data_IF_207711672936
#
_entry.id   IF_207711672936
#
_cell.length_a   1.000
_cell.length_b   1.000
_cell.length_c   1.000
_cell.angle_alpha   90.00
_cell.angle_beta   90.00
_cell.angle_gamma   90.00
#
_symmetry.space_group_name_H-M   'P 1'
#
loop_
_entity.id
_entity.type
_entity.pdbx_description
1 polymer ?
#
# COMPACT_ATOMS: atom_id res chain seq x y z
N UNK A 1 -2.62 -19.33 10.01
CA UNK A 1 -3.22 -17.55 9.95
C UNK A 1 -4.13 -17.55 8.63
N UNK A 2 -5.10 -16.36 8.87
CA UNK A 2 -5.60 -16.61 7.29
C UNK A 2 -4.96 -15.22 6.81
N UNK A 3 -4.04 -14.85 6.13
CA UNK A 3 -3.32 -13.78 5.63
C UNK A 3 -4.14 -13.55 4.47
N UNK A 4 -4.65 -12.17 3.99
CA UNK A 4 -5.36 -12.23 3.09
C UNK A 4 -4.33 -12.29 2.06
N UNK A 5 -3.64 -11.57 1.82
CA UNK A 5 -2.44 -10.92 0.70
C UNK A 5 -1.25 -11.01 1.40
N UNK A 6 -0.06 -11.79 0.19
CA UNK A 6 1.37 -11.77 1.01
C UNK A 6 1.87 -9.90 0.78
N UNK A 7 2.24 -9.65 1.85
CA UNK A 7 3.14 -8.60 2.10
C UNK A 7 4.54 -8.43 2.86
N UNK A 8 5.29 -9.51 2.71
CA UNK A 8 6.15 -9.96 2.88
C UNK A 8 7.08 -11.36 2.02
N UNK A 9 8.31 -11.27 1.83
CA UNK A 9 8.49 -11.93 0.79
C UNK A 9 8.83 -13.42 1.96
N UNK A 10 8.99 -13.28 3.26
CA UNK A 10 9.23 -14.49 4.23
C UNK A 10 8.09 -15.36 4.36
N UNK A 11 7.13 -14.60 3.86
CA UNK A 11 5.73 -15.66 4.14
C UNK A 11 5.42 -17.18 3.96
N UNK A 12 6.39 -16.86 2.64
CA UNK A 12 6.11 -18.23 1.50
C UNK A 12 7.01 -19.35 2.90
N UNK A 13 8.26 -19.20 3.13
CA UNK A 13 9.03 -19.77 4.31
C UNK A 13 8.80 -19.87 5.63
N UNK A 14 7.39 -19.60 6.16
CA UNK A 14 6.97 -19.64 7.14
C UNK A 14 7.05 -21.14 8.03
N UNK A 15 6.85 -22.16 7.09
CA UNK A 15 6.75 -23.79 7.13
C UNK A 15 7.91 -23.96 7.49
N UNK A 16 9.28 -23.75 6.99
CA UNK A 16 10.62 -23.70 6.97
C UNK A 16 11.14 -22.97 8.09
N UNK A 17 10.36 -21.77 8.51
CA UNK A 17 10.97 -21.68 10.05
C UNK A 17 10.60 -22.21 11.22
N UNK A 18 9.27 -22.62 10.97
CA UNK A 18 8.74 -23.36 12.05
C UNK A 18 9.03 -24.46 12.43
N UNK A 19 10.53 -25.19 11.74
CA UNK A 19 10.46 -26.51 11.25
C UNK A 19 9.60 -27.53 10.71
N UNK A 20 8.64 -27.44 9.91
CA UNK A 20 7.19 -28.04 9.32
C UNK A 20 8.22 -28.79 8.34
N UNK A 21 8.42 -28.02 7.48
CA UNK A 21 9.35 -28.39 6.13
C UNK A 21 10.67 -28.26 6.35
N UNK A 22 11.68 -28.69 5.48
CA UNK A 22 12.98 -28.90 4.66
C UNK A 22 12.94 -27.42 3.90
N UNK A 23 14.17 -26.77 4.06
CA UNK A 23 14.43 -25.84 3.06
C UNK A 23 14.52 -26.52 1.91
N UNK A 24 14.43 -26.05 0.84
CA UNK A 24 15.03 -26.63 -0.66
C UNK A 24 16.59 -26.53 -0.68
N UNK A 25 16.77 -25.35 -0.22
CA UNK A 25 18.26 -24.87 -0.44
C UNK A 25 18.23 -23.78 0.49
N UNK A 26 19.67 -23.98 0.93
CA UNK A 26 19.97 -23.34 2.25
C UNK A 26 20.05 -21.77 2.44
N UNK A 27 20.13 -21.71 1.24
CA UNK A 27 19.97 -20.33 0.71
C UNK A 27 18.99 -19.33 -0.42
N UNK A 28 18.14 -18.53 -0.30
CA UNK A 28 17.77 -18.60 -1.86
C UNK A 28 17.70 -16.85 -1.45
N UNK A 29 17.37 -16.12 -2.98
CA UNK A 29 16.43 -14.91 -3.12
C UNK A 29 15.80 -14.76 -4.28
N UNK A 30 14.41 -14.08 -4.29
CA UNK A 30 13.81 -13.54 -5.04
C UNK A 30 13.41 -11.83 -5.04
N UNK A 31 12.36 -11.68 -5.91
CA UNK A 31 11.90 -10.12 -6.04
C UNK A 31 10.22 -10.48 -5.80
N UNK A 32 9.53 -10.14 -4.66
CA UNK A 32 8.10 -10.84 -4.32
C UNK A 32 7.63 -9.81 -4.35
N UNK A 33 6.47 -9.87 -5.08
CA UNK A 33 4.96 -9.01 -4.91
C UNK A 33 3.82 -9.47 -3.56
N UNK A 34 4.35 -7.50 -3.07
CA UNK A 34 3.38 -7.64 -1.95
C UNK A 34 2.34 -6.54 -1.88
N UNK A 35 1.40 -7.07 -1.56
CA UNK A 35 0.21 -5.98 -1.29
C UNK A 35 -0.16 -5.37 0.32
N UNK A 36 0.00 -4.72 0.32
CA UNK A 36 0.03 -4.12 1.89
C UNK A 36 -1.51 -3.26 2.16
N UNK A 37 -2.96 -4.65 1.99
CA UNK A 37 -4.00 -4.11 1.98
C UNK A 37 -4.89 -3.96 3.50
N UNK A 38 -4.24 -4.24 4.55
CA UNK A 38 -4.83 -4.85 5.74
C UNK A 38 -3.59 -5.26 6.48
N UNK A 39 -4.49 -5.47 7.97
CA UNK A 39 -3.72 -5.85 8.89
C UNK A 39 -2.77 -4.38 9.67
N UNK A 40 -1.65 -4.56 10.18
CA UNK A 40 -1.02 -3.74 10.90
C UNK A 40 -1.18 -2.66 9.57
N UNK A 41 -0.90 -3.28 8.59
CA UNK A 41 -0.60 -2.26 7.11
C UNK A 41 -1.46 -1.55 6.72
N UNK A 42 -2.77 -1.56 7.35
CA UNK A 42 -3.79 -0.46 6.79
C UNK A 42 -3.73 0.81 6.34
N UNK A 43 -3.03 1.23 7.35
CA UNK A 43 -2.40 2.75 7.42
C UNK A 43 -1.63 3.10 5.79
N UNK A 44 -1.02 2.45 4.96
CA UNK A 44 -0.22 2.39 4.18
C UNK A 44 -1.17 2.68 2.76
N UNK A 45 -2.45 2.50 2.76
CA UNK A 45 -3.77 2.73 1.97
C UNK A 45 -3.63 4.08 1.90
N UNK A 46 -4.20 4.63 3.08
CA UNK A 46 -4.13 5.99 3.22
C UNK A 46 -3.21 7.23 3.17
N UNK A 47 -1.73 6.83 2.98
CA UNK A 47 -0.36 7.22 2.60
C UNK A 47 0.41 7.61 1.16
N UNK A 48 -0.95 5.83 0.48
CA UNK A 48 -0.66 6.19 -0.90
C UNK A 48 -1.03 7.02 -1.65
N UNK A 49 0.20 8.20 -2.05
CA UNK A 49 -0.19 9.44 -3.50
C UNK A 49 -0.13 10.52 -2.34
N UNK A 50 -0.11 10.40 -0.67
CA UNK A 50 0.21 11.72 0.13
C UNK A 50 1.60 11.45 0.31
N UNK A 51 2.57 10.30 0.28
CA UNK A 51 4.14 11.03 -0.05
C UNK A 51 4.61 10.26 -0.85
N UNK A 52 6.30 9.94 -0.86
CA UNK A 52 6.94 9.98 -2.29
C UNK A 52 7.08 8.32 -2.68
N UNK A 53 6.73 7.49 -1.08
CA UNK A 53 7.31 6.25 -0.87
C UNK A 53 6.40 4.98 -0.56
N UNK A 54 5.53 5.48 -0.42
CA UNK A 54 4.41 4.32 0.15
C UNK A 54 3.63 3.36 -1.07
N UNK A 55 3.34 2.59 -0.71
CA UNK A 55 2.47 1.98 -2.43
C UNK A 55 1.52 0.54 -1.58
N UNK A 56 0.18 0.72 -2.38
CA UNK A 56 -0.14 -0.62 -2.10
C UNK A 56 -0.10 -1.76 -2.42
N UNK A 57 0.59 -1.88 -4.43
CA UNK A 57 1.97 -2.88 -4.33
C UNK A 57 3.35 -2.35 -3.85
N UNK A 58 3.95 -3.29 -4.33
CA UNK A 58 5.96 -2.63 -4.46
C UNK A 58 5.87 -4.35 -4.28
N UNK A 59 7.56 -4.50 -4.78
CA UNK A 59 8.36 -5.43 -5.30
C UNK A 59 9.40 -5.26 -4.16
N UNK A 60 9.25 -6.63 -3.03
CA UNK A 60 10.27 -6.78 -2.19
C UNK A 60 11.54 -7.64 -2.62
N UNK A 61 12.42 -6.94 -2.80
CA UNK A 61 13.08 -8.17 -3.42
C UNK A 61 14.28 -8.77 -2.11
N UNK A 62 14.59 -9.60 -2.22
CA UNK A 62 14.77 -10.46 -0.43
C UNK A 62 15.74 -11.46 -0.95
N UNK A 63 16.40 -12.07 0.18
CA UNK A 63 17.44 -13.11 0.60
C UNK A 63 17.00 -13.54 1.88
N UNK A 64 17.37 -14.78 1.27
CA UNK A 64 16.64 -15.64 2.62
C UNK A 64 18.33 -16.53 2.89
N UNK A 65 18.44 -16.88 4.59
CA UNK A 65 19.15 -17.89 5.23
C UNK A 65 18.74 -18.55 6.00
N UNK A 66 18.63 -20.23 5.65
CA UNK A 66 18.24 -21.39 6.53
C UNK A 66 18.81 -21.85 6.81
N UNK A 67 19.59 -21.56 8.09
CA UNK A 67 20.71 -22.04 9.06
C UNK A 67 22.26 -22.07 8.34
N UNK A 68 22.46 -21.14 6.81
CA UNK A 68 23.46 -21.40 6.57
C UNK A 68 24.55 -20.17 7.09
N UNK A 69 24.58 -18.64 6.94
CA UNK A 69 25.13 -17.45 7.17
C UNK A 69 24.00 -17.19 7.76
N UNK A 70 24.53 -15.88 8.82
CA UNK A 70 23.89 -15.03 9.27
C UNK A 70 24.62 -13.43 9.34
N UNK A 71 24.54 -12.71 10.87
CA UNK A 71 24.68 -11.12 10.63
C UNK A 71 26.05 -10.77 9.76
N UNK A 72 27.16 -11.65 10.11
CA UNK A 72 28.37 -10.94 9.54
C UNK A 72 28.71 -10.94 8.10
N UNK A 73 27.98 -12.39 7.56
CA UNK A 73 27.77 -12.32 5.79
C UNK A 73 26.49 -11.43 5.15
N UNK A 74 25.00 -11.01 5.94
CA UNK A 74 24.28 -10.10 5.90
C UNK A 74 24.71 -9.01 5.80
N UNK A 75 24.96 -8.42 6.54
CA UNK A 75 25.69 -6.81 6.76
C UNK A 75 27.06 -6.73 5.49
N UNK A 76 27.53 -7.64 5.62
CA UNK A 76 28.82 -7.52 4.40
C UNK A 76 28.24 -7.81 2.97
N UNK A 77 27.64 -8.39 2.62
CA UNK A 77 26.82 -8.38 1.28
C UNK A 77 26.07 -7.57 1.06
N UNK A 78 25.13 -6.71 2.09
CA UNK A 78 23.86 -6.13 2.16
C UNK A 78 25.23 -4.30 1.51
N UNK A 79 26.48 -4.23 2.22
CA UNK A 79 27.16 -3.38 1.80
C UNK A 79 27.65 -3.62 0.55
N UNK A 80 28.32 -4.68 0.46
CA UNK A 80 28.67 -5.05 -1.27
C UNK A 80 28.02 -4.52 -2.10
N UNK A 81 26.84 -5.05 -2.30
CA UNK A 81 25.30 -4.68 -3.10
C UNK A 81 25.72 -3.02 -3.27
N UNK A 82 25.28 -2.40 -2.48
CA UNK A 82 24.68 -0.86 -2.43
C UNK A 82 25.97 -0.37 -2.93
N UNK A 83 27.23 -0.33 -2.13
CA UNK A 83 28.08 0.22 -2.74
C UNK A 83 29.31 -0.11 -3.54
N UNK A 84 29.40 -1.57 -3.75
CA UNK A 84 30.31 -1.64 -4.60
C UNK A 84 29.91 -2.38 -6.07
N UNK A 85 28.42 -2.67 -5.98
CA UNK A 85 27.78 -3.28 -7.17
C UNK A 85 27.10 -1.98 -7.80
N UNK A 86 26.37 -1.66 -7.01
CA UNK A 86 24.91 -0.15 -7.22
C UNK A 86 25.59 1.28 -7.28
N UNK A 87 27.04 0.92 -6.40
CA UNK A 87 27.72 2.50 -6.79
C UNK A 87 27.40 3.41 -5.84
N UNK A 88 26.49 3.26 -4.67
CA UNK A 88 25.80 3.96 -4.04
C UNK A 88 26.66 5.17 -2.94
N UNK A 89 26.89 6.09 -2.71
CA UNK A 89 27.97 6.86 -2.21
C UNK A 89 27.72 6.16 -0.92
N UNK A 90 28.89 5.84 -0.14
CA UNK A 90 28.77 5.41 1.47
C UNK A 90 28.53 6.65 2.03
N UNK A 91 28.75 7.93 1.97
CA UNK A 91 28.61 8.93 2.95
C UNK A 91 27.08 9.26 2.81
N UNK A 92 26.01 8.69 1.89
CA UNK A 92 24.58 9.31 2.13
C UNK A 92 23.85 7.83 3.16
N UNK A 93 24.92 6.67 3.40
CA UNK A 93 24.40 5.50 4.24
C UNK A 93 24.33 5.88 5.79
N UNK A 94 23.16 5.59 6.28
CA UNK A 94 22.50 5.30 7.52
C UNK A 94 22.64 3.68 7.78
N UNK A 95 23.02 3.26 9.04
CA UNK A 95 22.73 2.02 9.27
C UNK A 95 22.03 1.73 11.06
N UNK A 96 20.79 1.26 11.13
CA UNK A 96 20.58 0.86 12.44
C UNK A 96 20.60 -0.31 13.46
N UNK A 97 20.57 -0.60 14.53
CA UNK A 97 20.55 -1.75 15.06
C UNK A 97 19.88 -1.59 16.82
N UNK A 98 19.23 -2.96 16.50
CA UNK A 98 18.56 -3.36 17.92
C UNK A 98 19.39 -2.46 19.46
N UNK A 99 18.60 -1.60 20.16
CA UNK A 99 19.46 -1.04 21.36
C UNK A 99 19.32 -1.68 22.61
N UNK A 100 17.86 -2.85 22.30
CA UNK A 100 17.59 -3.64 23.49
C UNK A 100 16.13 -3.00 23.74
N UNK A 101 15.10 -4.17 24.50
CA UNK A 101 14.34 -3.81 25.37
C UNK A 101 14.29 -4.62 26.92
N UNK A 102 14.37 -3.58 27.91
CA UNK A 102 14.82 -4.15 29.34
C UNK A 102 13.32 -4.29 29.79
N UNK A 103 12.32 -4.35 29.47
CA UNK A 103 10.81 -4.71 29.45
C UNK A 103 10.61 -5.99 29.19
N UNK A 104 11.65 -6.57 28.22
CA UNK A 104 10.87 -7.70 27.23
C UNK A 104 12.21 -8.85 27.77
N UNK A 105 13.11 -8.27 28.84
CA UNK A 105 14.32 -8.76 29.02
C UNK A 105 15.25 -8.91 27.66
N UNK A 106 14.87 -8.08 26.17
CA UNK A 106 15.73 -8.33 25.12
C UNK A 106 17.21 -7.92 25.49
N UNK A 107 18.45 -7.92 25.08
CA UNK A 107 19.50 -7.40 25.42
C UNK A 107 19.84 -6.77 23.71
N UNK A 108 20.46 -5.42 23.76
CA UNK A 108 21.24 -5.06 22.95
C UNK A 108 22.61 -5.92 21.59
N UNK A 109 21.32 -5.38 20.63
CA UNK A 109 22.50 -6.51 19.66
C UNK A 109 23.93 -5.54 18.94
N UNK A 110 24.48 -5.60 20.13
CA UNK A 110 25.75 -5.13 20.06
C UNK A 110 26.97 -6.17 18.86
N UNK A 111 26.34 -6.82 18.56
CA UNK A 111 27.25 -7.87 17.22
C UNK A 111 27.01 -7.49 15.62
N UNK A 112 25.82 -7.09 15.53
CA UNK A 112 25.23 -6.06 14.09
C UNK A 112 26.09 -5.13 14.73
N UNK A 113 26.23 -3.90 15.47
CA UNK A 113 27.03 -2.66 15.60
C UNK A 113 28.33 -3.08 15.21
N UNK A 114 29.10 -4.43 15.92
CA UNK A 114 30.41 -4.16 15.73
C UNK A 114 30.60 -4.73 13.98
N UNK A 115 29.68 -5.52 13.09
CA UNK A 115 29.91 -5.83 11.87
C UNK A 115 30.00 -4.75 11.23
N UNK A 116 29.07 -3.74 11.58
CA UNK A 116 28.88 -2.32 10.32
C UNK A 116 30.46 -1.74 10.77
N UNK A 117 30.67 -1.59 12.33
CA UNK A 117 32.07 -1.08 12.52
C UNK A 117 33.28 -1.61 12.05
N UNK A 118 33.02 -3.05 11.74
CA UNK A 118 34.12 -3.84 10.92
C UNK A 118 34.04 -3.87 9.36
N UNK A 119 32.87 -3.06 8.75
CA UNK A 119 32.89 -2.81 7.23
C UNK A 119 33.60 -1.69 7.13
N UNK A 120 33.80 -0.74 8.36
CA UNK A 120 34.31 0.64 8.27
C UNK A 120 33.42 1.88 8.39
N UNK A 121 31.57 1.37 8.68
CA UNK A 121 30.87 2.35 8.55
C UNK A 121 31.34 3.41 9.84
N UNK A 122 31.46 4.63 9.59
CA UNK A 122 31.84 5.78 10.81
C UNK A 122 30.49 5.45 12.27
N UNK A 123 31.32 5.72 13.23
CA UNK A 123 30.44 5.15 14.26
C UNK A 123 29.08 6.21 14.33
N UNK A 124 29.11 7.39 14.44
CA UNK A 124 28.13 7.90 14.03
C UNK A 124 26.67 7.78 13.15
N UNK A 125 27.11 6.98 12.25
CA UNK A 125 26.31 6.64 11.13
C UNK A 125 25.35 5.06 11.71
N UNK A 126 25.78 4.77 12.84
CA UNK A 126 25.86 3.47 13.30
C UNK A 126 24.71 3.68 14.52
N UNK A 127 23.18 3.57 14.66
CA UNK A 127 22.39 4.01 15.51
C UNK A 127 21.37 3.30 15.74
N UNK A 128 21.10 3.19 17.36
CA UNK A 128 20.50 2.41 18.16
C UNK A 128 18.93 2.68 18.06
N UNK A 129 17.77 1.71 17.87
CA UNK A 129 16.68 1.89 17.92
C UNK A 129 16.09 0.71 18.39
N UNK A 130 14.97 1.11 19.72
CA UNK A 130 14.30 0.40 20.41
C UNK A 130 13.34 -0.84 19.59
N UNK A 131 12.30 -1.50 19.88
CA UNK A 131 11.60 -2.74 19.33
C UNK A 131 10.96 -2.12 18.10
N UNK A 132 10.40 -0.92 18.24
CA UNK A 132 9.09 -0.39 17.02
C UNK A 132 9.94 -0.44 15.93
N UNK A 133 11.22 0.08 15.70
CA UNK A 133 11.78 0.36 14.48
C UNK A 133 12.55 -0.80 13.74
N UNK A 134 13.56 -1.84 15.18
CA UNK A 134 14.63 -2.46 14.88
C UNK A 134 14.31 -4.01 15.51
N UNK A 135 12.97 -4.35 15.69
CA UNK A 135 12.34 -5.66 15.92
C UNK A 135 11.62 -6.20 14.94
N UNK A 136 12.05 -6.90 14.45
CA UNK A 136 10.33 -6.77 13.05
C UNK A 136 10.04 -8.22 13.45
N UNK A 137 8.57 -8.08 13.12
CA UNK A 137 7.27 -8.85 13.12
C UNK A 137 6.25 -9.44 12.12
N UNK A 138 6.13 -10.58 12.08
CA UNK A 138 5.46 -10.80 11.21
C UNK A 138 3.98 -10.94 11.29
N UNK A 139 3.53 -10.67 12.48
CA UNK A 139 2.59 -10.18 13.01
C UNK A 139 2.26 -10.02 14.38
N UNK A 140 1.18 -11.04 14.97
CA UNK A 140 0.55 -10.79 16.50
C UNK A 140 0.71 -12.25 16.72
N UNK A 141 1.37 -13.59 15.62
CA UNK A 141 2.04 -14.16 15.75
C UNK A 141 3.00 -15.18 14.79
N UNK A 142 4.30 -15.46 15.28
CA UNK A 142 4.94 -15.73 14.19
C UNK A 142 6.97 -15.83 13.88
N UNK A 143 7.05 -16.02 13.09
CA UNK A 143 8.86 -15.87 13.14
C UNK A 143 9.25 -14.31 13.46
N UNK A 144 10.18 -13.42 14.47
CA UNK A 144 10.56 -12.49 14.58
C UNK A 144 12.18 -12.27 15.31
N UNK A 145 12.38 -11.21 15.18
CA UNK A 145 13.89 -11.15 15.84
C UNK A 145 14.12 -9.59 15.54
N UNK A 146 15.53 -9.55 16.06
CA UNK A 146 16.10 -8.01 16.14
C UNK A 146 16.07 -7.66 14.57
N UNK A 147 16.19 -6.69 14.20
CA UNK A 147 16.61 -6.36 12.86
C UNK A 147 17.75 -5.27 12.33
N UNK A 148 18.16 -5.29 11.32
CA UNK A 148 19.04 -3.59 11.24
C UNK A 148 18.87 -2.99 10.25
N UNK A 149 19.13 -1.93 9.74
CA UNK A 149 18.19 -1.32 8.47
C UNK A 149 18.92 -0.61 8.29
N UNK A 150 19.34 -0.26 6.89
CA UNK A 150 20.18 0.65 6.11
C UNK A 150 18.80 1.43 5.60
N UNK A 151 19.21 2.93 5.70
CA UNK A 151 18.29 4.02 5.36
C UNK A 151 19.33 5.00 4.63
N UNK A 152 19.06 5.96 3.47
CA UNK A 152 19.57 6.51 2.86
C UNK A 152 19.05 7.87 2.64
N UNK A 153 20.33 8.94 3.08
CA UNK A 153 19.69 10.48 2.91
C UNK A 153 20.09 10.83 1.16
N UNK A 154 19.07 11.71 1.10
CA UNK A 154 19.08 11.38 -0.48
C UNK A 154 19.37 13.35 -0.76
N UNK A 155 19.68 13.77 0.55
CA UNK A 155 20.97 15.28 0.04
C UNK A 155 21.95 14.95 -0.06
N UNK A 156 22.59 14.10 1.25
CA UNK A 156 24.10 14.01 1.44
C UNK A 156 24.92 15.49 1.71
N UNK A 157 26.29 15.51 1.52
CA UNK A 157 27.14 16.19 2.12
C UNK A 157 26.70 16.95 3.52
N UNK A 158 26.24 16.10 4.47
CA UNK A 158 25.54 16.17 5.42
C UNK A 158 25.67 15.08 6.48
N UNK A 159 25.51 15.25 8.17
CA UNK A 159 25.01 14.52 8.97
C UNK A 159 23.68 14.44 9.04
N UNK A 160 22.90 13.23 9.12
CA UNK A 160 21.56 13.15 8.67
C UNK A 160 21.48 12.29 9.81
N UNK A 161 21.98 11.77 10.67
CA UNK A 161 21.32 10.75 12.04
C UNK A 161 20.37 10.78 12.35
N UNK A 162 20.08 11.75 13.04
CA UNK A 162 19.01 12.78 13.40
C UNK A 162 17.65 12.72 13.05
N UNK A 163 17.69 12.76 11.76
CA UNK A 163 16.77 12.40 10.34
C UNK A 163 16.14 10.52 10.44
N UNK A 164 16.87 9.77 11.10
CA UNK A 164 16.48 8.56 10.56
C UNK A 164 15.02 8.09 11.33
N UNK A 165 14.87 7.54 10.84
CA UNK A 165 13.21 6.90 11.66
C UNK A 165 11.76 7.71 11.89
N UNK A 166 12.60 9.18 11.56
CA UNK A 166 12.04 10.22 12.09
C UNK A 166 10.28 10.67 11.20
N UNK A 167 10.64 9.57 9.67
CA UNK A 167 9.33 10.44 8.81
C UNK A 167 9.95 11.14 7.95
N UNK A 168 11.24 11.35 7.49
CA UNK A 168 11.64 12.61 7.04
C UNK A 168 11.71 12.05 5.31
N UNK A 169 10.83 12.59 4.48
CA UNK A 169 11.30 11.98 3.59
C UNK A 169 12.15 12.00 2.28
N UNK A 170 13.56 12.49 3.10
CA UNK A 170 14.64 12.69 2.26
C UNK A 170 15.54 11.82 2.90
N UNK A 171 15.21 11.27 4.01
CA UNK A 171 15.99 10.27 5.07
C UNK A 171 15.17 8.52 4.98
N UNK A 172 15.25 7.83 4.16
CA UNK A 172 14.69 6.71 3.76
C UNK A 172 15.34 5.57 3.76
N UNK A 173 14.37 4.42 4.47
CA UNK A 173 14.93 3.43 4.66
C UNK A 173 14.56 2.70 2.87
N UNK A 174 15.27 1.91 3.31
CA UNK A 174 16.03 1.46 1.81
C UNK A 174 15.86 -0.50 1.71
N UNK A 175 16.51 -0.70 2.97
CA UNK A 175 16.88 -2.15 3.35
C UNK A 175 16.44 -2.40 4.78
N UNK A 176 15.81 -3.81 5.22
CA UNK A 176 15.96 -4.27 6.06
C UNK A 176 16.74 -5.49 6.17
N UNK A 177 17.43 -5.98 7.49
CA UNK A 177 17.93 -6.98 7.50
C UNK A 177 16.99 -7.86 8.66
N UNK A 178 16.59 -8.67 9.05
CA UNK A 178 16.06 -9.40 9.94
C UNK A 178 16.56 -10.32 10.29
N UNK A 179 17.25 -10.37 11.77
CA UNK A 179 17.49 -12.04 12.21
C UNK A 179 16.78 -12.90 12.97
N UNK A 180 16.09 -13.53 12.09
CA UNK A 180 15.13 -14.23 13.06
C UNK A 180 15.32 -15.05 13.87
N UNK A 181 15.33 -15.16 15.25
CA UNK A 181 16.14 -16.12 16.49
C UNK A 181 14.53 -16.38 17.39
N UNK A 182 13.13 -15.88 17.36
CA UNK A 182 12.24 -16.00 17.96
C UNK A 182 11.06 -16.13 16.91
N UNK A 183 10.56 -16.92 17.69
CA UNK A 183 9.04 -17.34 17.53
C UNK A 183 8.02 -16.05 18.35
N UNK A 184 7.07 -15.36 18.11
CA UNK A 184 5.73 -14.97 18.82
C UNK A 184 4.53 -15.69 19.05
N UNK A 185 4.24 -16.19 20.07
CA UNK A 185 3.61 -17.03 20.78
C UNK A 185 2.13 -16.63 20.70
N UNK A 186 0.92 -16.56 21.03
CA UNK A 186 -0.54 -16.11 20.95
C UNK A 186 -0.41 -15.36 22.21
N UNK A 187 0.27 -16.02 23.29
CA UNK A 187 0.37 -15.31 24.24
C UNK A 187 1.18 -14.13 25.03
N UNK A 188 1.67 -13.89 23.29
CA UNK A 188 2.68 -12.67 23.40
C UNK A 188 4.15 -12.51 23.48
N UNK A 189 4.99 -14.32 24.44
CA UNK A 189 6.06 -14.73 24.86
C UNK A 189 7.09 -15.08 23.27
N UNK A 190 8.03 -14.73 23.30
CA UNK A 190 9.16 -15.07 22.36
C UNK A 190 9.30 -16.60 22.86
N UNK A 191 9.41 -17.22 21.78
CA UNK A 191 10.16 -18.37 22.09
C UNK A 191 11.07 -18.72 21.10
N UNK A 192 12.60 -19.33 21.75
CA UNK A 192 13.93 -19.12 20.86
C UNK A 192 13.73 -20.27 19.90
N UNK A 193 14.26 -20.42 18.68
CA UNK A 193 13.86 -21.35 17.66
C UNK A 193 15.50 -21.65 18.13
N UNK A 194 15.46 -23.42 17.60
CA UNK A 194 16.27 -24.22 17.71
C UNK A 194 17.20 -23.87 16.29
N UNK A 195 17.29 -23.13 15.42
CA UNK A 195 18.16 -22.69 14.26
C UNK A 195 17.94 -21.28 14.06
N UNK A 196 18.74 -20.59 13.48
CA UNK A 196 18.94 -18.74 13.38
C UNK A 196 18.55 -18.77 11.72
N UNK A 197 17.75 -17.74 11.48
CA UNK A 197 17.13 -17.41 10.08
C UNK A 197 17.81 -16.21 9.90
N UNK A 198 18.12 -15.72 8.48
CA UNK A 198 18.13 -14.09 7.93
C UNK A 198 16.98 -13.52 6.57
N UNK A 199 16.54 -12.88 6.81
CA UNK A 199 15.31 -12.24 6.05
C UNK A 199 15.35 -11.01 5.91
N UNK A 200 15.76 -10.98 4.51
CA UNK A 200 16.33 -9.75 4.39
C UNK A 200 14.95 -8.94 2.85
N UNK A 201 14.45 -8.14 3.33
CA UNK A 201 13.78 -7.48 2.21
C UNK A 201 13.96 -5.75 2.23
N UNK A 202 14.15 -5.47 0.78
CA UNK A 202 14.12 -4.06 0.15
C UNK A 202 13.13 -3.84 -1.05
N UNK A 203 12.75 -2.87 -0.56
CA UNK A 203 11.65 -2.22 -1.54
C UNK A 203 12.12 -1.73 -2.80
N UNK A 204 12.17 -2.33 -3.92
CA UNK A 204 12.02 -1.95 -5.44
C UNK A 204 12.36 -0.67 -5.96
N UNK A 205 10.74 -0.17 -5.48
CA UNK A 205 10.74 1.21 -5.69
C UNK A 205 11.53 2.17 -5.15
N UNK A 206 12.09 2.16 -3.69
CA UNK A 206 12.97 3.08 -3.18
C UNK A 206 14.19 2.78 -3.43
N UNK A 207 14.73 1.96 -4.05
CA UNK A 207 16.00 1.56 -4.28
C UNK A 207 16.08 2.15 -5.97
N UNK A 208 15.40 1.49 -6.45
CA UNK A 208 15.15 2.43 -8.20
C UNK A 208 15.25 4.03 -7.97
N UNK A 209 14.46 4.69 -6.74
CA UNK A 209 14.72 5.63 -7.25
C UNK A 209 15.70 6.12 -6.43
N UNK A 210 16.69 5.72 -5.58
CA UNK A 210 17.41 6.14 -4.88
C UNK A 210 18.83 6.21 -6.29
N UNK A 211 18.99 5.05 -6.81
CA UNK A 211 19.91 4.59 -8.23
C UNK A 211 19.70 5.49 -9.12
N UNK A 212 18.42 5.87 -9.76
CA UNK A 212 17.99 6.91 -10.79
C UNK A 212 17.89 8.05 -10.35
N UNK A 213 18.22 8.54 -8.90
CA UNK A 213 18.81 9.92 -8.40
C UNK A 213 17.44 10.85 -8.21
N UNK A 214 16.31 10.07 -8.34
CA UNK A 214 14.80 10.70 -7.68
C UNK A 214 14.70 10.86 -5.97
N UNK A 215 13.67 12.22 -6.11
CA UNK A 215 13.41 12.29 -4.43
C UNK A 215 11.99 10.96 -4.22
N UNK A 216 10.91 10.96 -5.72
CA UNK A 216 10.22 10.48 -5.08
C UNK A 216 10.23 8.92 -6.29
N UNK A 217 9.47 7.80 -5.28
CA UNK A 217 9.46 6.77 -6.22
C UNK A 217 8.27 6.40 -6.86
N UNK A 218 8.07 7.63 -7.61
CA UNK A 218 6.87 7.67 -8.64
C UNK A 218 7.65 8.63 -9.51
N UNK A 219 8.57 9.20 -9.60
CA UNK A 219 9.74 10.19 -10.35
C UNK A 219 10.47 8.46 -11.50
N UNK A 220 10.50 7.58 -11.03
CA UNK A 220 11.06 6.37 -11.66
C UNK A 220 10.31 5.84 -13.56
N UNK A 221 11.05 5.36 -13.64
CA UNK A 221 11.16 4.31 -15.17
C UNK A 221 9.03 3.41 -15.01
N UNK A 222 9.68 3.40 -13.46
CA UNK A 222 8.43 2.29 -13.43
C UNK A 222 6.97 2.59 -12.77
N UNK A 223 6.96 4.37 -13.22
CA UNK A 223 5.77 4.81 -12.87
C UNK A 223 5.35 5.57 -13.87
N UNK A 224 6.46 6.39 -14.58
CA UNK A 224 6.54 7.20 -15.88
C UNK A 224 5.65 6.88 -16.95
N UNK A 225 5.91 5.69 -17.29
CA UNK A 225 5.25 4.93 -18.36
C UNK A 225 3.42 5.29 -18.27
N UNK A 226 3.16 4.82 -16.77
CA UNK A 226 1.90 4.74 -16.32
C UNK A 226 1.23 5.88 -16.52
N UNK A 227 1.91 7.08 -16.08
CA UNK A 227 1.40 8.18 -16.26
C UNK A 227 1.49 9.11 -17.90
N UNK A 228 2.41 8.55 -18.60
CA UNK A 228 1.60 9.00 -20.52
C UNK A 228 0.48 8.72 -20.48
N UNK A 229 0.31 7.52 -20.09
CA UNK A 229 -1.30 6.88 -20.35
C UNK A 229 -2.22 7.55 -19.41
N UNK A 230 -2.36 7.83 -18.17
CA UNK A 230 -3.52 8.89 -17.60
C UNK A 230 -3.18 9.88 -18.42
N UNK A 231 -2.52 10.74 -18.97
CA UNK A 231 -2.42 11.99 -19.73
C UNK A 231 -3.12 11.89 -20.62
N UNK A 232 -2.70 11.01 -21.77
CA UNK A 232 -3.09 10.24 -22.88
C UNK A 232 -4.80 10.27 -22.59
N UNK A 233 -5.22 9.71 -21.45
CA UNK A 233 -6.75 9.63 -20.80
C UNK A 233 -7.97 10.57 -20.57
N UNK A 234 -7.03 11.54 -20.17
CA UNK A 234 -7.34 13.06 -19.39
C UNK A 234 -6.89 14.14 -20.53
N UNK A 235 -8.73 14.58 -20.35
CA UNK A 235 -9.12 15.89 -21.59
C UNK A 235 -8.58 17.14 -21.07
N UNK A 236 -8.56 16.96 -20.11
CA UNK A 236 -7.94 18.48 -19.44
C UNK A 236 -5.95 18.72 -19.93
N UNK A 237 -5.54 18.07 -20.20
CA UNK A 237 -4.13 17.21 -20.52
C UNK A 237 -3.15 17.89 -19.49
N UNK A 238 -3.78 17.68 -17.87
CA UNK A 238 -2.76 18.46 -16.62
C UNK A 238 -1.81 16.89 -16.78
N UNK A 239 -0.93 17.03 -16.17
CA UNK A 239 0.80 16.70 -16.22
C UNK A 239 0.80 16.68 -14.86
N UNK A 240 1.47 15.73 -14.76
CA UNK A 240 1.97 15.26 -13.22
C UNK A 240 3.53 16.10 -13.13
N UNK A 241 3.42 17.04 -12.13
CA UNK A 241 4.75 17.59 -11.79
C UNK A 241 5.24 17.66 -10.56
N UNK A 242 5.08 16.56 -9.61
CA UNK A 242 6.07 16.07 -8.55
C UNK A 242 5.49 16.77 -7.08
N UNK A 243 4.22 17.32 -6.99
CA UNK A 243 4.41 17.92 -6.18
C UNK A 243 3.35 17.62 -4.65
N UNK A 244 3.71 18.03 -3.64
CA UNK A 244 3.26 17.21 -2.68
C UNK A 244 2.52 18.22 -1.29
N UNK A 245 1.49 17.90 -0.68
CA UNK A 245 0.77 18.87 0.20
C UNK A 245 0.15 19.93 -0.47
N UNK A 246 0.20 20.87 0.46
CA UNK A 246 -0.37 22.23 -0.08
C UNK A 246 0.12 23.10 -1.41
N UNK A 247 1.37 22.00 -1.78
CA UNK A 247 1.71 22.52 -3.04
C UNK A 247 0.71 21.75 -4.40
N UNK A 248 0.14 20.44 -3.99
CA UNK A 248 -0.84 20.62 -4.77
C UNK A 248 -2.26 20.72 -4.74
N UNK A 249 -2.52 21.67 -5.01
CA UNK A 249 -3.65 22.54 -4.24
C UNK A 249 -4.77 22.10 -5.10
N UNK A 250 -4.90 21.23 -6.16
CA UNK A 250 -5.75 20.50 -7.53
C UNK A 250 -5.90 19.18 -6.88
N UNK A 251 -5.11 18.40 -6.58
CA UNK A 251 -5.06 17.10 -6.18
C UNK A 251 -4.59 16.56 -7.14
N UNK A 252 -3.89 16.95 -8.26
CA UNK A 252 -3.55 16.07 -9.49
C UNK A 252 -2.76 15.37 -9.35
N UNK A 253 -1.39 16.06 -8.98
CA UNK A 253 -0.19 15.27 -8.37
C UNK A 253 -0.50 13.95 -7.83
N UNK A 254 -1.36 14.39 -6.75
CA UNK A 254 -1.69 12.75 -5.88
C UNK A 254 -2.66 11.84 -6.43
N UNK A 255 -3.66 12.33 -7.12
CA UNK A 255 -4.56 11.61 -7.81
C UNK A 255 -3.85 10.68 -8.92
N UNK A 256 -2.65 11.64 -10.04
CA UNK A 256 -1.35 10.49 -10.61
C UNK A 256 -1.08 9.53 -9.50
N UNK A 257 -0.36 9.17 -8.48
CA UNK A 257 0.15 8.55 -7.92
C UNK A 257 -0.84 7.91 -7.83
N UNK A 258 -1.96 7.92 -6.46
CA UNK A 258 -3.27 7.10 -6.32
C UNK A 258 -3.47 6.07 -7.78
N UNK A 259 -3.91 6.65 -8.92
CA UNK A 259 -4.40 5.83 -9.85
C UNK A 259 -3.02 4.75 -10.19
N UNK A 260 -2.12 5.39 -10.75
CA UNK A 260 -0.98 4.36 -11.01
C UNK A 260 -0.79 3.53 -9.70
N UNK A 261 -1.00 3.41 -8.84
CA UNK A 261 -0.25 2.87 -7.54
C UNK A 261 -1.47 1.60 -7.40
N UNK A 262 -2.73 2.35 -7.74
CA UNK A 262 -4.35 0.92 -7.50
C UNK A 262 -3.86 0.34 -8.59
N UNK A 263 -3.52 0.83 -9.91
CA UNK A 263 -4.02 0.40 -10.83
C UNK A 263 -2.67 -1.06 -11.15
N UNK A 264 -1.31 -0.95 -10.68
CA UNK A 264 -0.70 -1.86 -10.23
C UNK A 264 -0.91 -2.92 -9.51
N UNK A 265 -1.71 -2.38 -8.39
CA UNK A 265 -1.84 -3.79 -7.13
C UNK A 265 -3.15 -4.38 -8.05
N UNK A 266 -4.06 -3.64 -8.79
CA UNK A 266 -5.03 -4.42 -9.07
C UNK A 266 -4.48 -5.19 -10.59
N UNK A 267 -3.76 -5.09 -11.55
CA UNK A 267 -3.66 -6.11 -12.42
C UNK A 267 -2.75 -7.18 -11.77
N UNK A 268 -1.80 -7.12 -10.64
CA UNK A 268 -1.01 -7.97 -10.07
C UNK A 268 -2.03 -8.78 -8.90
N UNK A 269 -2.86 -8.19 -8.68
CA UNK A 269 -4.14 -9.34 -8.02
C UNK A 269 -4.91 -10.00 -9.29
N UNK A 270 -5.19 -9.35 -9.93
CA UNK A 270 -6.33 -10.43 -11.32
C UNK A 270 -5.28 -11.20 -11.66
N UNK A 271 -3.83 -11.34 -11.84
CA UNK A 271 -3.26 -12.01 -12.66
C UNK A 271 -3.13 -13.34 -11.52
N UNK A 272 -3.02 -12.90 -10.41
CA UNK A 272 -3.11 -13.93 -9.48
C UNK A 272 -4.40 -14.70 -8.87
N UNK A 273 -5.43 -14.48 -10.06
CA UNK A 273 -6.54 -15.19 -9.94
C UNK A 273 -7.75 -14.49 -8.82
N UNK A 274 -6.92 -13.24 -7.83
CA UNK A 274 -8.33 -12.86 -6.85
C UNK A 274 -9.66 -12.27 -7.84
N UNK A 275 -9.32 -11.95 -8.67
CA UNK A 275 -10.68 -11.71 -9.48
C UNK A 275 -11.37 -10.06 -9.13
N UNK A 276 -12.72 -9.19 -8.92
CA UNK A 276 -13.62 -8.54 -8.69
C UNK A 276 -14.80 -9.08 -8.28
N UNK A 277 -15.14 -10.53 -8.44
CA UNK A 277 -15.98 -11.11 -7.78
C UNK A 277 -15.86 -12.44 -7.10
N UNK A 278 -15.04 -13.12 -6.74
CA UNK A 278 -14.66 -14.58 -6.55
C UNK A 278 -15.39 -14.46 -5.07
N UNK A 279 -15.86 -15.44 -5.24
CA UNK A 279 -16.96 -16.25 -3.67
C UNK A 279 -16.05 -16.72 -3.31
N UNK A 280 -14.81 -17.28 -3.43
CA UNK A 280 -14.05 -17.72 -2.41
C UNK A 280 -13.46 -17.20 -1.75
N UNK A 281 -12.84 -16.03 -2.14
CA UNK A 281 -12.19 -15.06 -1.74
C UNK A 281 -12.64 -13.52 -1.45
N UNK A 282 -13.65 -13.64 -1.18
CA UNK A 282 -14.92 -12.84 -1.13
C UNK A 282 -14.24 -11.42 -0.26
N UNK A 283 -13.31 -11.27 0.67
CA UNK A 283 -12.49 -10.76 1.37
C UNK A 283 -11.13 -9.70 0.76
N UNK A 284 -10.48 -10.47 -0.03
CA UNK A 284 -9.78 -9.99 -0.98
C UNK A 284 -10.41 -9.75 -2.11
N UNK A 285 -11.47 -10.10 -2.75
CA UNK A 285 -11.70 -9.41 -4.16
C UNK A 285 -12.66 -8.12 -3.88
N UNK A 286 -13.32 -7.82 -2.31
CA UNK A 286 -13.80 -6.69 -1.74
C UNK A 286 -12.88 -5.40 -1.60
N UNK A 287 -11.42 -6.03 -1.68
CA UNK A 287 -10.38 -4.92 -0.80
C UNK A 287 -10.22 -4.53 -2.61
N UNK A 288 -9.33 -5.43 -3.75
CA UNK A 288 -8.92 -5.08 -5.03
C UNK A 288 -10.09 -4.18 -5.19
N UNK A 289 -11.15 -4.67 -5.48
CA UNK A 289 -12.58 -3.96 -5.89
C UNK A 289 -12.57 -2.26 -5.18
N UNK A 290 -12.49 -2.32 -3.84
CA UNK A 290 -12.16 -0.99 -3.27
C UNK A 290 -11.07 -0.02 -3.78
N UNK A 291 -9.99 -0.61 -3.64
CA UNK A 291 -8.55 0.16 -4.70
C UNK A 291 -8.91 0.70 -6.51
N UNK A 292 -9.37 -0.53 -6.93
CA UNK A 292 -9.79 -0.03 -8.28
C UNK A 292 -10.66 0.95 -8.40
N UNK A 293 -11.97 1.07 -7.56
CA UNK A 293 -12.62 2.03 -7.83
C UNK A 293 -12.09 3.17 -7.10
N UNK A 294 -11.08 3.23 -6.03
CA UNK A 294 -11.18 4.31 -5.58
C UNK A 294 -9.79 5.35 -6.73
N UNK A 295 -9.51 4.40 -7.33
CA UNK A 295 -8.63 4.84 -9.02
C UNK A 295 -9.55 5.44 -9.93
N UNK A 296 -10.59 4.61 -9.90
CA UNK A 296 -11.52 5.13 -10.95
C UNK A 296 -12.17 6.64 -10.22
N UNK A 297 -12.28 6.87 -9.60
CA UNK A 297 -13.14 8.15 -9.20
C UNK A 297 -12.16 9.10 -9.06
N UNK A 298 -11.33 8.77 -8.58
CA UNK A 298 -9.59 9.75 -8.54
C UNK A 298 -9.27 9.99 -10.19
N UNK A 299 -8.88 9.58 -10.89
CA UNK A 299 -8.84 9.72 -12.42
C UNK A 299 -10.48 10.52 -12.86
N UNK A 300 -11.27 9.81 -12.99
CA UNK A 300 -11.95 10.29 -13.13
C UNK A 300 -12.53 12.18 -13.03
N UNK A 301 -13.12 11.91 -11.68
CA UNK A 301 -12.86 13.51 -10.58
C UNK A 301 -12.25 14.54 -10.68
N UNK A 302 -10.53 13.76 -10.35
CA UNK A 302 -9.94 15.10 -9.98
C UNK A 302 -9.19 14.80 -11.26
N UNK A 303 -7.90 13.90 -12.25
CA UNK A 303 -8.06 13.92 -13.37
C UNK A 303 -8.60 14.32 -14.48
N UNK A 304 -9.85 14.30 -14.74
CA UNK A 304 -11.18 14.17 -16.02
C UNK A 304 -10.46 13.55 -16.71
N UNK A 305 -10.11 11.94 -16.43
CA UNK A 305 -9.99 11.11 -17.41
C UNK A 305 -11.47 10.36 -17.75
N UNK A 306 -11.36 9.88 -19.48
CA UNK A 306 -12.21 9.46 -19.96
C UNK A 306 -12.88 7.72 -18.97
N UNK A 307 -13.89 8.09 -19.21
CA UNK A 307 -14.83 6.41 -19.10
C UNK A 307 -14.00 5.76 -19.67
N UNK A 308 -14.01 4.33 -19.19
CA UNK A 308 -13.56 3.06 -19.94
C UNK A 308 -12.72 3.51 -20.47
N UNK A 309 -11.32 3.93 -19.67
CA UNK A 309 -10.54 4.07 -20.01
C UNK A 309 -9.04 3.16 -19.10
N UNK A 310 -9.45 3.00 -17.88
CA UNK A 310 -8.38 2.17 -16.73
C UNK A 310 -8.10 1.01 -17.20
N UNK A 311 -8.46 0.04 -18.07
CA UNK A 311 -8.20 -0.69 -19.16
C UNK A 311 -6.74 -0.65 -19.81
N UNK A 312 -6.06 0.80 -19.63
CA UNK A 312 -5.62 0.93 -21.13
C UNK A 312 -4.15 1.02 -20.65
N UNK A 313 -4.19 1.07 -18.52
CA UNK A 313 -2.73 0.87 -18.12
C UNK A 313 -2.50 -0.58 -18.03
N UNK A 314 -3.04 -1.23 -18.22
CA UNK A 314 -2.69 -2.95 -18.13
C UNK A 314 -1.80 -3.13 -19.23
N UNK A 315 -1.26 -3.23 -19.95
CA UNK A 315 -0.30 -3.61 -21.66
C UNK A 315 1.10 -2.76 -20.95
N UNK A 316 0.73 -1.26 -20.34
CA UNK A 316 2.25 -0.81 -20.33
C UNK A 316 2.65 -1.28 -18.16
N UNK A 317 1.66 -2.07 -17.62
CA UNK A 317 1.90 -2.60 -16.05
C UNK A 317 2.57 -4.00 -16.52
N UNK A 318 2.04 -4.43 -17.10
CA UNK A 318 2.34 -6.29 -17.77
C UNK A 318 3.75 -5.33 -18.46
N UNK A 319 4.19 -4.55 -19.30
CA UNK A 319 5.40 -4.57 -20.37
C UNK A 319 6.33 -4.57 -18.91
N UNK A 320 6.34 -3.80 -17.82
CA UNK A 320 7.10 -3.34 -16.79
C UNK A 320 7.51 -5.01 -16.03
N UNK A 321 6.15 -5.18 -15.63
CA UNK A 321 6.56 -6.86 -14.84
C UNK A 321 6.42 -7.94 -15.52
N UNK A 322 5.52 -8.24 -16.37
CA UNK A 322 5.63 -9.68 -17.19
C UNK A 322 6.69 -10.43 -17.44
N UNK A 323 8.30 -9.72 -17.33
CA UNK A 323 9.30 -10.71 -17.49
C UNK A 323 9.75 -11.23 -16.10
N UNK A 324 9.78 -10.93 -15.29
CA UNK A 324 9.48 -11.37 -13.80
C UNK A 324 8.75 -12.05 -13.03
N UNK A 325 7.56 -11.40 -13.86
CA UNK A 325 5.88 -12.57 -13.07
C UNK A 325 5.29 -12.53 -14.63
N UNK A 326 5.69 -13.79 -15.14
CA UNK A 326 5.45 -14.28 -16.54
C UNK A 326 4.04 -14.07 -16.73
N UNK A 327 2.98 -14.96 -15.66
CA UNK A 327 1.79 -15.36 -15.48
C UNK A 327 0.87 -13.70 -15.93
N UNK A 328 1.71 -12.51 -15.31
CA UNK A 328 0.98 -11.21 -15.86
C UNK A 328 1.16 -11.14 -17.34
N UNK A 329 1.83 -11.22 -17.63
CA UNK A 329 2.21 -11.72 -19.67
C UNK A 329 1.23 -12.81 -19.89
N UNK A 330 1.10 -14.04 -19.56
CA UNK A 330 0.30 -14.96 -19.61
C UNK A 330 -1.40 -14.39 -20.37
N UNK A 331 -1.73 -13.88 -18.85
CA UNK A 331 -3.22 -13.28 -18.40
C UNK A 331 -3.22 -11.86 -19.34
N UNK A 332 -2.54 -11.23 -20.11
CA UNK A 332 -2.50 -9.78 -20.06
C UNK A 332 -4.24 -9.34 -20.50
N UNK A 333 -4.55 -10.28 -22.09
CA UNK A 333 -5.74 -9.80 -22.01
C UNK A 333 -6.89 -9.88 -21.38
N UNK A 334 -7.05 -11.00 -20.72
CA UNK A 334 -7.87 -11.72 -19.18
C UNK A 334 -8.25 -10.12 -18.33
N UNK A 335 -6.79 -9.99 -18.05
CA UNK A 335 -6.90 -8.76 -16.88
C UNK A 335 -7.49 -7.63 -17.49
N UNK A 336 -7.13 -7.24 -18.78
CA UNK A 336 -8.06 -6.17 -19.12
C UNK A 336 -9.04 -6.33 -19.38
N UNK A 337 -9.69 -6.97 -20.04
CA UNK A 337 -11.07 -7.49 -20.03
C UNK A 337 -11.88 -7.08 -19.04
N UNK A 338 -11.58 -8.15 -17.84
CA UNK A 338 -11.65 -7.71 -15.85
C UNK A 338 -11.87 -6.37 -15.98
N UNK A 339 -10.89 -5.70 -15.72
CA UNK A 339 -11.02 -4.76 -15.65
C UNK A 339 -11.76 -3.75 -16.68
N UNK A 340 -11.67 -3.48 -17.60
CA UNK A 340 -13.27 -2.78 -18.23
C UNK A 340 -14.85 -3.15 -18.22
N UNK A 341 -14.65 -4.56 -17.50
CA UNK A 341 -16.21 -5.05 -17.39
C UNK A 341 -16.63 -4.33 -15.61
N UNK A 342 -15.59 -4.26 -14.97
CA UNK A 342 -15.68 -3.94 -13.79
C UNK A 342 -16.00 -1.82 -13.73
N UNK A 343 -15.16 -1.68 -14.41
CA UNK A 343 -15.36 -0.27 -14.85
C UNK A 343 -16.73 -0.19 -15.78
N UNK A 344 -17.29 -0.72 -16.40
CA UNK A 344 -18.20 -0.06 -16.87
C UNK A 344 -20.17 -0.95 -15.72
N UNK A 345 -19.53 -1.99 -14.86
CA UNK A 345 -20.22 -1.96 -13.75
C UNK A 345 -20.14 -0.50 -13.02
N UNK A 346 -19.11 -0.34 -12.53
CA UNK A 346 -19.06 0.78 -11.43
C UNK A 346 -19.64 2.17 -12.07
N UNK A 347 -19.62 2.25 -13.48
CA UNK A 347 -20.14 3.47 -14.15
C UNK A 347 -21.33 3.68 -14.07
N UNK A 348 -22.20 2.27 -14.66
CA UNK A 348 -23.47 1.67 -14.40
C UNK A 348 -24.63 2.25 -13.32
N UNK A 349 -23.93 1.50 -12.42
CA UNK A 349 -23.93 1.84 -10.84
C UNK A 349 -24.17 3.21 -10.70
N UNK A 350 -22.88 4.19 -10.92
CA UNK A 350 -23.27 5.61 -10.28
C UNK A 350 -24.13 6.00 -10.95
N UNK A 351 -24.42 6.11 -12.46
CA UNK A 351 -25.56 6.68 -13.63
C UNK A 351 -26.81 6.29 -12.54
N UNK A 352 -27.07 5.20 -12.43
CA UNK A 352 -28.35 4.31 -11.92
C UNK A 352 -28.89 5.22 -10.02
N UNK A 353 -27.66 5.47 -9.57
CA UNK A 353 -27.70 6.22 -8.83
C UNK A 353 -27.62 7.64 -8.62
N UNK A 354 -27.35 8.21 -9.37
CA UNK A 354 -27.76 9.63 -10.24
C UNK A 354 -29.16 10.08 -10.27
N UNK A 355 -29.71 8.75 -11.22
CA UNK A 355 -31.07 8.87 -11.20
C UNK A 355 -32.12 8.42 -10.62
N UNK A 356 -31.60 7.68 -9.32
CA UNK A 356 -32.61 7.60 -8.12
C UNK A 356 -32.12 8.95 -7.11
N UNK A 357 -31.04 9.46 -6.98
CA UNK A 357 -31.00 10.74 -6.09
C UNK A 357 -31.91 11.76 -6.92
N UNK A 358 -32.16 11.82 -8.06
CA UNK A 358 -32.85 12.48 -9.32
C UNK A 358 -34.34 12.60 -8.88
N UNK A 359 -34.69 11.05 -8.85
CA UNK A 359 -35.91 10.84 -8.19
C UNK A 359 -36.42 11.44 -6.92
N UNK A 360 -35.82 10.85 -5.90
CA UNK A 360 -35.51 11.64 -4.39
C UNK A 360 -36.00 13.22 -4.20
N UNK A 361 -35.34 13.44 -5.19
CA UNK A 361 -35.13 15.39 -5.42
C UNK A 361 -36.73 15.51 -6.10
N UNK A 362 -37.25 15.03 -7.06
CA UNK A 362 -38.47 15.61 -7.28
C UNK A 362 -39.85 15.21 -6.75
N UNK A 363 -39.33 13.98 -5.39
CA UNK A 363 -40.40 13.90 -4.88
C UNK A 363 -40.23 14.38 -3.08
N UNK A 364 -39.50 14.74 -3.15
CA UNK A 364 -39.17 15.67 -1.67
C UNK A 364 -40.44 16.64 -1.95
N UNK A 365 -40.85 16.84 -0.71
CA UNK A 365 -41.95 17.86 0.13
C UNK A 365 -41.36 18.85 -0.13
N UNK A 366 -42.28 20.00 -0.84
CA UNK A 366 -42.35 21.55 -1.02
C UNK A 366 -42.20 22.32 -0.18
N UNK A 367 -42.77 21.91 1.00
CA UNK A 367 -42.48 22.47 2.20
C UNK A 367 -41.36 22.25 3.01
N UNK A 368 -40.63 21.41 2.71
CA UNK A 368 -38.94 20.89 3.51
C UNK A 368 -37.73 21.46 2.28
N UNK A 369 -37.27 22.15 3.52
CA UNK A 369 -35.85 22.35 2.75
C UNK A 369 -34.56 21.83 2.86
N UNK A 370 -34.94 20.67 3.65
CA UNK A 370 -33.78 19.85 4.92
C UNK A 370 -34.21 18.76 4.07
N UNK A 371 -33.18 17.74 3.37
CA UNK A 371 -33.08 16.52 2.20
C UNK A 371 -32.63 15.41 3.56
N UNK A 372 -33.16 14.46 3.33
CA UNK A 372 -33.20 13.73 5.03
C UNK A 372 -31.53 12.99 4.42
N UNK A 373 -30.98 12.65 5.75
CA UNK A 373 -29.52 12.25 5.54
C UNK A 373 -29.86 10.94 5.83
N UNK A 374 -30.58 10.20 5.82
CA UNK A 374 -30.55 9.23 5.36
C UNK A 374 -31.18 8.69 4.11
N UNK A 375 -31.45 9.25 3.07
CA UNK A 375 -31.13 8.98 1.50
C UNK A 375 -29.81 9.49 0.96
N UNK A 376 -29.48 10.87 1.76
CA UNK A 376 -27.86 10.95 1.07
C UNK A 376 -27.17 9.64 1.63
N UNK A 377 -27.21 9.30 2.72
CA UNK A 377 -26.25 7.63 3.19
C UNK A 377 -26.54 7.03 2.28
N UNK A 378 -28.05 6.07 2.05
CA UNK A 378 -28.19 5.16 0.90
C UNK A 378 -27.28 5.76 -0.50
N UNK A 379 -27.62 6.81 -1.26
CA UNK A 379 -26.90 7.32 -1.54
C UNK A 379 -25.47 6.88 -2.05
N UNK A 380 -24.93 7.69 -0.75
CA UNK A 380 -23.45 7.25 -0.78
C UNK A 380 -22.91 5.62 -0.51
N UNK A 381 -24.22 5.73 0.27
CA UNK A 381 -23.54 3.93 0.65
C UNK A 381 -23.79 3.05 -0.78
N UNK A 382 -24.86 3.37 -1.19
CA UNK A 382 -25.06 2.21 -1.95
C UNK A 382 -24.97 2.39 -3.64
N UNK A 383 -24.56 3.32 -4.19
CA UNK A 383 -24.13 3.81 -5.32
C UNK A 383 -23.15 4.63 -5.42
N UNK A 384 -22.09 4.82 -3.85
CA UNK A 384 -20.93 5.02 -4.28
C UNK A 384 -20.46 6.58 -4.40
N UNK A 385 -21.50 7.23 -4.36
CA UNK A 385 -21.81 8.68 -4.73
C UNK A 385 -21.03 9.17 -3.72
N UNK A 386 -20.12 10.18 -3.63
CA UNK A 386 -19.76 11.31 -2.60
C UNK A 386 -20.30 12.52 -2.11
N UNK A 387 -20.78 12.38 -0.71
CA UNK A 387 -21.81 13.25 0.01
C UNK A 387 -21.75 14.57 -0.41
N UNK A 388 -20.32 15.35 -0.81
CA UNK A 388 -20.43 16.50 -1.25
C UNK A 388 -20.76 16.82 -2.73
N UNK A 389 -21.44 15.60 -3.52
CA UNK A 389 -21.64 15.65 -4.73
C UNK A 389 -23.21 15.54 -4.46
N UNK A 390 -24.01 14.64 -3.50
CA UNK A 390 -25.24 15.18 -3.15
C UNK A 390 -25.44 16.35 -2.42
N UNK A 391 -24.72 16.94 -1.45
CA UNK A 391 -25.00 18.07 -1.28
C UNK A 391 -24.94 19.84 -2.00
N UNK A 392 -23.93 19.16 -3.31
CA UNK A 392 -23.80 20.33 -4.09
C UNK A 392 -24.63 20.35 -5.46
N UNK A 393 -25.54 18.62 -5.04
CA UNK A 393 -27.01 18.97 -6.29
C UNK A 393 -28.01 19.25 -5.55
N UNK A 394 -28.11 18.81 -3.96
CA UNK A 394 -29.29 19.82 -3.36
C UNK A 394 -29.87 21.36 -3.01
N UNK A 395 -28.20 21.87 -2.77
CA UNK A 395 -27.94 23.23 -2.63
C UNK A 395 -28.28 23.33 -4.32
N UNK A 396 -28.13 23.17 -5.83
CA UNK A 396 -28.70 23.74 -6.47
C UNK A 396 -30.10 23.80 -7.04
N UNK A 397 -30.74 23.09 -5.83
CA UNK A 397 -32.09 23.01 -5.77
C UNK A 397 -32.94 23.44 -4.19
N UNK A 398 -31.83 24.37 -3.94
CA UNK A 398 -32.50 25.26 -2.70
C UNK A 398 -32.79 24.19 -1.02
N UNK A 399 -31.90 22.82 -1.62
CA UNK A 399 -31.82 22.15 -0.37
C UNK A 399 -30.83 22.33 0.35
N UNK A 400 -30.59 21.89 1.93
CA UNK A 400 -29.73 21.45 2.39
C UNK A 400 -29.56 19.75 2.71
N UNK A 401 -29.08 19.04 3.33
CA UNK A 401 -28.85 18.09 3.42
C UNK A 401 -28.49 17.66 5.05
N UNK A 402 -29.31 16.84 5.44
CA UNK A 402 -29.46 16.81 7.17
C UNK A 402 -27.60 15.67 7.17
N UNK A 403 -26.88 16.59 7.54
CA UNK A 403 -25.43 16.04 7.95
C UNK A 403 -25.46 14.83 8.65
N UNK A 404 -26.09 15.65 10.29
CA UNK A 404 -25.89 15.37 11.33
C UNK A 404 -26.87 13.84 11.37
N UNK A 405 -27.89 13.44 10.59
CA UNK A 405 -28.20 11.88 10.37
C UNK A 405 -27.48 11.35 10.04
N UNK A 406 -27.00 11.86 8.51
CA UNK A 406 -26.10 11.23 7.64
C UNK A 406 -24.85 10.43 8.44
N UNK A 407 -24.14 11.43 9.52
CA UNK A 407 -23.17 11.02 10.15
C UNK A 407 -23.49 10.30 11.08
N UNK A 408 -24.32 10.28 12.32
CA UNK A 408 -24.63 9.36 12.45
C UNK A 408 -25.42 8.03 11.98
N UNK A 409 -25.67 7.59 11.06
CA UNK A 409 -26.10 6.21 10.11
C UNK A 409 -24.92 5.95 9.83
N UNK A 410 -23.43 6.78 9.15
CA UNK A 410 -22.72 6.51 9.13
C UNK A 410 -21.74 5.78 10.00
N UNK A 411 -21.46 6.59 11.43
CA UNK A 411 -21.00 5.93 12.69
C UNK A 411 -21.91 4.85 13.19
N UNK A 412 -23.03 4.06 13.06
CA UNK A 412 -23.74 2.92 13.36
C UNK A 412 -23.22 2.32 12.73
N UNK A 413 -23.39 2.18 11.07
CA UNK A 413 -23.02 0.82 10.13
C UNK A 413 -21.25 0.69 10.50
N UNK A 414 -20.24 2.02 10.60
CA UNK A 414 -19.02 1.72 11.22
C UNK A 414 -18.70 0.76 12.29
N UNK A 415 -19.60 0.82 13.08
CA UNK A 415 -19.70 0.19 14.92
C UNK A 415 -20.02 -1.18 14.33
N UNK A 416 -20.38 -1.64 13.08
CA UNK A 416 -21.28 -3.12 13.16
C UNK A 416 -22.53 -3.01 13.33
N UNK A 417 -23.56 -2.10 13.91
CA UNK A 417 -24.71 -2.37 14.60
C UNK A 417 -25.90 -3.09 14.45
N UNK A 418 -25.72 -3.87 13.00
CA UNK A 418 -26.79 -4.52 12.56
C UNK A 418 -27.69 -3.70 11.65
N UNK A 419 -27.31 -2.55 11.23
CA UNK A 419 -28.44 -1.90 10.34
C UNK A 419 -28.48 -2.53 9.04
N UNK A 420 -29.44 -3.46 8.72
CA UNK A 420 -29.75 -4.38 7.53
C UNK A 420 -30.77 -2.98 6.72
N UNK A 421 -30.35 -1.48 6.61
CA UNK A 421 -30.82 -1.11 5.45
C UNK A 421 -30.86 -1.79 4.41
N UNK A 422 -31.82 -2.60 3.39
CA UNK A 422 -31.64 -3.15 2.50
C UNK A 422 -31.35 -2.41 1.38
N UNK A 423 -30.35 -3.11 0.37
CA UNK A 423 -30.06 -2.47 -0.80
C UNK A 423 -31.34 -2.11 -1.76
N UNK A 424 -32.51 -2.20 -1.29
CA UNK A 424 -33.80 -1.23 -1.93
C UNK A 424 -33.53 -0.30 -2.03
N UNK A 425 -33.85 0.73 -3.47
CA UNK A 425 -34.45 1.81 -3.99
C UNK A 425 -35.42 2.27 -2.77
N UNK A 426 -34.71 3.04 -1.88
CA UNK A 426 -35.87 4.02 -1.12
C UNK A 426 -36.58 5.09 -1.66
N UNK A 427 -37.88 5.17 -1.33
CA UNK A 427 -38.62 5.92 -1.45
C UNK A 427 -39.34 7.09 -0.45
N UNK A 428 -40.10 7.84 -1.05
CA UNK A 428 -40.30 8.89 -0.02
C UNK A 428 -41.37 7.82 1.05
N UNK A 429 -42.52 7.20 0.43
CA UNK A 429 -43.21 6.48 0.93
C UNK A 429 -42.17 5.22 1.87
N UNK A 430 -41.56 5.35 2.11
CA UNK A 430 -40.83 4.36 2.67
C UNK A 430 -40.26 4.61 4.04
N UNK A 431 -40.38 5.96 4.43
CA UNK A 431 -40.04 6.74 5.55
C UNK A 431 -41.19 7.44 6.09
N UNK A 432 -41.72 7.78 5.88
CA UNK A 432 -43.52 7.63 6.57
C UNK A 432 -43.98 6.91 7.34
N UNK A 433 -43.25 5.34 7.67
CA UNK A 433 -43.55 4.39 8.74
C UNK A 433 -42.29 4.70 9.41
#
# INVERSE_FOLDING_TARGET
MNVDFIYAGIQQFTDIVKNEKKPFAPRVVNSQKCLRLGGSHIKDIELVGNDAYHHSFFEMLGNWSFGDYFKAEACAWAWEFLVHKLNIPPECLYVSYFGGNSANGLASDEESRKNWLNIGIPAERILPFGMKDNFWEMGGTGPCGPCSEIHYDRVGGRNAAHLVNTGDPMVVEIWNLVFIQYYREENAKLRPLSNKYVDCGMGLERLVSVVQQKVSNYDTDLFVPIFDVIQKCTAQKHKYQGRFGDSDKESIDVAYRIVSDHMRAVTVALADGIGFTNQQQKKSSRKIKELFKRATIYGSQVLGMERMSMHLMVPVIVEQLGETFPEMAQNKHKIADAVRIEEERLWKQRDDGMRHLEELFRNHPPTSKVFPGKFAFIIVQNYRIELELVKRKAAQRGLTVDEAEYHRLHAQKTMGSGLKIKEQKLKYGDIIQ
#
